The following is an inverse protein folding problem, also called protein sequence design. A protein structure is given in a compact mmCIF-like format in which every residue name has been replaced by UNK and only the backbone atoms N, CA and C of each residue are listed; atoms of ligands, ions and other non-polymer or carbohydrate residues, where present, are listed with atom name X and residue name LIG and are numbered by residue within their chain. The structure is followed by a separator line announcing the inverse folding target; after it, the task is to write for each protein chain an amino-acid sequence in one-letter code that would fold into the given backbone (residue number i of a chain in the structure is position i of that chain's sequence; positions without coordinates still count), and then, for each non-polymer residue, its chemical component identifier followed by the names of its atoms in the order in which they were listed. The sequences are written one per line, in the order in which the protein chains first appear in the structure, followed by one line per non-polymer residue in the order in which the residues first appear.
data_IF_875653381829
#
_entry.id   IF_875653381829
#
_cell.length_a   1.000
_cell.length_b   1.000
_cell.length_c   1.000
_cell.angle_alpha   90.00
_cell.angle_beta   90.00
_cell.angle_gamma   90.00
#
_symmetry.space_group_name_H-M   'P 1'
#
loop_
_entity.id
_entity.type
_entity.pdbx_description
1 polymer ?
#
# COMPACT_ATOMS: atom_id res chain seq x y z
N UNK A 1 -45.08 -32.38 -51.11
CA UNK A 1 -45.10 -30.88 -50.65
C UNK A 1 -44.47 -30.93 -49.33
N UNK A 2 -43.83 -30.57 -48.67
CA UNK A 2 -43.33 -31.14 -47.82
C UNK A 2 -42.91 -29.88 -46.58
N UNK A 3 -43.41 -29.72 -45.67
CA UNK A 3 -43.34 -28.55 -44.52
C UNK A 3 -41.98 -28.42 -43.74
N UNK A 4 -40.69 -28.38 -44.18
CA UNK A 4 -39.30 -28.95 -43.63
C UNK A 4 -38.59 -27.65 -43.72
N UNK A 5 -38.56 -26.53 -44.23
CA UNK A 5 -38.21 -25.48 -44.47
C UNK A 5 -38.28 -23.94 -43.37
N UNK A 6 -39.03 -23.91 -42.74
CA UNK A 6 -39.34 -22.92 -41.60
C UNK A 6 -38.86 -22.79 -40.49
N UNK A 7 -38.11 -23.74 -39.61
CA UNK A 7 -37.29 -24.06 -38.96
C UNK A 7 -35.77 -24.03 -38.40
N UNK A 8 -35.22 -23.51 -39.61
CA UNK A 8 -34.09 -23.37 -39.58
C UNK A 8 -33.27 -21.95 -39.41
N UNK A 9 -34.46 -21.40 -39.20
CA UNK A 9 -34.14 -19.24 -39.33
C UNK A 9 -33.94 -18.47 -38.18
N UNK A 10 -35.00 -19.35 -36.89
CA UNK A 10 -35.08 -18.87 -35.76
C UNK A 10 -34.06 -19.17 -34.76
N UNK A 11 -32.85 -20.02 -35.37
CA UNK A 11 -32.16 -20.29 -34.20
C UNK A 11 -30.77 -19.47 -34.05
N UNK A 12 -30.65 -18.51 -34.65
CA UNK A 12 -28.96 -18.07 -35.21
C UNK A 12 -29.76 -16.60 -34.89
N UNK A 13 -30.46 -15.94 -34.09
CA UNK A 13 -30.28 -14.66 -33.15
C UNK A 13 -30.63 -14.57 -32.31
N UNK A 14 -29.92 -16.14 -31.67
CA UNK A 14 -30.27 -15.85 -30.13
C UNK A 14 -28.78 -15.66 -29.69
N UNK A 15 -27.91 -15.76 -30.00
CA UNK A 15 -26.14 -15.68 -29.30
C UNK A 15 -25.55 -14.25 -29.44
N UNK A 16 -26.11 -13.13 -29.88
CA UNK A 16 -25.63 -11.76 -30.31
C UNK A 16 -25.70 -10.78 -28.90
N UNK A 17 -25.49 -11.53 -27.90
CA UNK A 17 -25.99 -10.66 -26.67
C UNK A 17 -24.85 -11.48 -25.51
N UNK A 18 -24.14 -11.32 -26.23
CA UNK A 18 -22.65 -10.96 -25.09
C UNK A 18 -22.19 -9.90 -25.06
N UNK A 19 -22.43 -9.22 -23.72
CA UNK A 19 -21.95 -8.19 -23.08
C UNK A 19 -20.56 -8.51 -22.82
N UNK A 20 -20.42 -7.33 -23.61
CA UNK A 20 -18.65 -6.74 -23.29
C UNK A 20 -18.59 -6.62 -21.75
N UNK A 21 -18.31 -7.51 -21.00
CA UNK A 21 -17.06 -7.88 -20.37
C UNK A 21 -16.18 -6.57 -20.66
N UNK A 22 -16.28 -5.26 -19.92
CA UNK A 22 -15.42 -4.65 -19.71
C UNK A 22 -14.77 -4.62 -18.59
N UNK A 23 -13.23 -5.09 -19.83
CA UNK A 23 -11.81 -4.83 -18.24
C UNK A 23 -11.85 -3.45 -17.68
N UNK A 24 -12.09 -3.39 -16.37
CA UNK A 24 -11.40 -2.66 -15.54
C UNK A 24 -9.77 -2.35 -16.24
N UNK A 25 -10.17 -1.18 -17.44
CA UNK A 25 -8.54 -1.11 -17.69
C UNK A 25 -7.67 -0.17 -16.61
N UNK A 26 -7.07 -0.27 -15.54
CA UNK A 26 -6.78 0.75 -15.15
C UNK A 26 -6.36 1.71 -15.54
N UNK A 27 -7.24 2.77 -15.64
CA UNK A 27 -6.95 4.20 -16.37
C UNK A 27 -5.81 4.58 -16.25
N UNK A 28 -5.57 5.96 -16.62
CA UNK A 28 -4.11 6.38 -16.73
C UNK A 28 -3.54 7.36 -14.91
N UNK A 29 -4.24 6.88 -14.17
CA UNK A 29 -4.23 7.01 -12.93
C UNK A 29 -2.56 6.99 -12.24
N UNK A 30 -2.25 8.01 -11.94
CA UNK A 30 -1.11 7.96 -10.75
C UNK A 30 -1.39 6.86 -9.69
N UNK A 31 -0.78 6.66 -9.12
CA UNK A 31 -0.87 6.20 -7.71
C UNK A 31 -1.74 7.26 -7.19
N UNK A 32 -2.76 7.56 -6.77
CA UNK A 32 -3.80 7.71 -5.76
C UNK A 32 -3.28 7.71 -4.61
N UNK A 33 -2.68 8.74 -3.74
CA UNK A 33 -2.31 8.67 -2.52
C UNK A 33 -3.07 7.50 -1.84
N UNK A 34 -2.59 6.88 -0.44
CA UNK A 34 -3.38 6.29 0.53
C UNK A 34 -4.38 7.56 1.25
N UNK A 35 -5.22 7.34 1.71
CA UNK A 35 -6.48 8.19 2.66
C UNK A 35 -5.96 7.75 4.21
N UNK A 36 -5.04 7.16 4.46
CA UNK A 36 -5.15 6.75 5.71
C UNK A 36 -5.11 8.46 6.75
N UNK A 37 -5.56 8.51 7.93
CA UNK A 37 -5.50 9.98 8.39
C UNK A 37 -4.90 9.92 9.97
N UNK A 38 -4.36 8.44 10.09
CA UNK A 38 -3.63 7.92 11.70
C UNK A 38 -2.84 7.30 11.20
N UNK A 39 -1.40 7.26 12.09
CA UNK A 39 -0.45 6.70 12.27
C UNK A 39 -0.98 5.06 12.35
N UNK A 40 -1.86 4.47 13.17
CA UNK A 40 -2.36 3.09 13.11
C UNK A 40 -3.06 2.27 11.51
N UNK A 41 -4.13 3.34 11.42
CA UNK A 41 -4.88 3.12 9.90
C UNK A 41 -3.10 3.24 9.05
N UNK A 42 -1.92 3.98 8.52
CA UNK A 42 -1.11 3.60 7.91
C UNK A 42 -0.40 2.34 8.12
N UNK A 43 -0.43 2.01 9.53
CA UNK A 43 0.24 0.74 9.90
C UNK A 43 -0.18 -0.67 9.51
N UNK A 44 -1.96 -0.46 9.77
CA UNK A 44 -2.28 -1.79 9.41
C UNK A 44 -2.90 -1.54 7.74
N UNK A 45 -2.10 -0.89 6.95
CA UNK A 45 -3.33 -0.90 5.47
C UNK A 45 -1.64 -0.92 4.83
N UNK A 46 -0.61 -0.72 5.76
CA UNK A 46 0.51 -0.91 4.94
C UNK A 46 1.80 -1.68 5.56
N UNK A 47 2.02 -1.61 6.64
CA UNK A 47 3.11 -2.26 7.21
C UNK A 47 2.61 -3.56 8.05
N UNK A 48 1.86 -3.68 7.90
CA UNK A 48 0.85 -5.03 9.36
C UNK A 48 1.23 -6.17 8.02
N UNK A 49 1.14 -6.14 7.24
CA UNK A 49 1.15 -7.30 6.06
C UNK A 49 2.75 -7.98 6.12
N UNK A 50 3.43 -7.23 6.70
CA UNK A 50 4.72 -7.65 6.76
C UNK A 50 4.81 -8.43 8.23
N UNK A 51 5.07 -7.15 8.98
CA UNK A 51 5.49 -7.03 10.09
C UNK A 51 4.36 -7.63 11.81
N UNK A 52 2.93 -7.98 10.50
CA UNK A 52 2.06 -8.47 12.09
C UNK A 52 1.69 -7.66 12.67
N UNK A 53 0.49 -7.89 13.16
CA UNK A 53 -0.54 -7.18 14.19
C UNK A 53 -0.16 -6.62 15.38
N UNK A 54 0.81 -7.19 15.73
CA UNK A 54 1.21 -7.25 16.99
C UNK A 54 2.66 -6.70 16.70
N UNK A 55 3.20 -6.05 15.56
CA UNK A 55 4.96 -5.88 15.34
C UNK A 55 6.31 -6.18 15.77
N UNK A 56 5.33 -7.90 15.64
CA UNK A 56 6.70 -8.93 16.15
C UNK A 56 7.28 -9.23 14.96
N UNK A 57 7.00 -9.23 13.89
CA UNK A 57 7.36 -9.38 12.19
C UNK A 57 7.13 -11.04 12.38
N UNK A 58 8.11 -11.82 11.21
CA UNK A 58 7.79 -12.88 11.47
C UNK A 58 9.06 -13.60 10.63
N UNK A 59 9.48 -14.90 10.83
CA UNK A 59 10.30 -16.13 10.66
C UNK A 59 9.74 -16.90 9.46
N UNK A 60 10.21 -17.20 8.29
CA UNK A 60 9.57 -18.45 7.62
C UNK A 60 10.05 -18.21 6.07
N UNK A 61 8.82 -18.29 5.33
CA UNK A 61 9.18 -17.92 3.82
C UNK A 61 10.20 -17.07 3.51
N UNK A 62 9.73 -15.92 4.56
CA UNK A 62 11.02 -14.60 4.61
C UNK A 62 10.95 -14.04 5.97
N UNK A 63 12.17 -13.30 6.36
CA UNK A 63 12.50 -12.24 7.48
C UNK A 63 11.92 -11.10 7.43
N UNK A 64 10.67 -11.16 8.30
CA UNK A 64 10.41 -9.45 8.68
C UNK A 64 10.61 -9.48 9.88
N UNK A 65 11.68 -8.10 10.19
CA UNK A 65 12.16 -7.87 11.48
C UNK A 65 11.04 -7.45 12.37
N UNK A 66 11.14 -7.59 13.64
CA UNK A 66 10.70 -6.75 14.74
C UNK A 66 10.61 -5.78 15.00
N UNK A 67 9.36 -4.68 14.94
CA UNK A 67 8.95 -4.02 15.12
C UNK A 67 8.49 -3.17 16.81
N UNK A 68 8.56 -4.67 17.41
CA UNK A 68 7.89 -4.38 18.97
C UNK A 68 9.45 -4.70 19.64
N UNK A 69 9.24 -4.05 20.71
CA UNK A 69 10.35 -4.02 21.83
C UNK A 69 11.59 -3.39 20.94
N UNK A 70 12.06 -2.66 20.03
CA UNK A 70 12.93 -2.56 19.12
C UNK A 70 13.79 -1.36 19.15
N UNK A 71 14.85 -0.85 20.33
CA UNK A 71 15.94 -0.05 20.55
C UNK A 71 15.87 0.49 19.29
N UNK A 72 16.10 0.44 18.13
CA UNK A 72 16.58 1.27 17.02
C UNK A 72 15.84 2.34 16.59
N UNK A 73 14.20 1.68 17.15
CA UNK A 73 13.09 2.92 17.27
C UNK A 73 13.27 4.31 17.99
N UNK A 74 14.02 3.86 19.11
CA UNK A 74 14.56 5.40 19.40
C UNK A 74 15.60 6.10 18.66
N UNK A 75 15.89 6.16 17.42
CA UNK A 75 16.65 7.08 16.49
C UNK A 75 15.00 7.06 15.29
N UNK A 76 15.15 8.42 15.35
CA UNK A 76 13.93 8.92 14.03
C UNK A 76 14.40 8.31 12.97
N UNK A 77 15.62 9.18 12.65
CA UNK A 77 16.23 9.01 11.03
C UNK A 77 16.02 7.40 10.80
N UNK A 78 16.71 6.45 11.70
CA UNK A 78 16.34 4.85 11.10
C UNK A 78 14.70 4.43 10.55
N UNK A 79 14.09 5.01 10.94
CA UNK A 79 12.74 4.07 10.98
C UNK A 79 12.30 5.44 8.96
N UNK A 80 12.47 6.88 9.51
CA UNK A 80 12.41 7.29 7.85
C UNK A 80 13.38 7.30 6.78
N UNK A 81 14.77 6.46 6.98
CA UNK A 81 15.09 6.08 5.78
C UNK A 81 14.90 4.77 5.50
N UNK A 82 14.70 4.33 6.13
CA UNK A 82 13.84 2.69 6.26
C UNK A 82 12.79 2.90 5.12
N UNK A 83 11.85 3.82 5.51
CA UNK A 83 10.37 3.78 5.32
C UNK A 83 10.25 4.70 3.46
N UNK A 84 11.22 5.53 3.24
CA UNK A 84 11.52 6.64 2.53
C UNK A 84 12.49 5.49 0.90
N UNK A 85 13.37 4.74 1.68
CA UNK A 85 14.27 4.26 0.96
C UNK A 85 13.99 2.38 0.48
N UNK A 86 13.37 2.00 1.52
CA UNK A 86 13.53 0.32 1.59
C UNK A 86 14.91 -0.14 2.38
N UNK A 87 14.78 -1.80 2.13
CA UNK A 87 15.96 -2.10 2.64
C UNK A 87 15.69 -3.80 2.67
N UNK A 88 16.56 -4.12 1.40
CA UNK A 88 16.51 -5.98 1.25
C UNK A 88 14.98 -6.30 1.19
N UNK A 89 14.31 -6.86 1.61
CA UNK A 89 12.68 -7.41 0.99
C UNK A 89 11.65 -6.11 1.41
N UNK A 90 12.08 -5.28 2.24
CA UNK A 90 11.41 -4.09 2.25
C UNK A 90 11.01 -3.06 1.39
N UNK A 91 10.47 -2.82 0.93
CA UNK A 91 10.00 -1.72 -0.31
C UNK A 91 10.46 -0.27 -0.03
N UNK A 92 10.70 0.51 -0.73
CA UNK A 92 10.69 1.92 -0.37
C UNK A 92 9.08 2.48 -0.33
N UNK A 93 8.49 3.24 0.52
CA UNK A 93 7.38 4.01 0.42
C UNK A 93 7.09 5.62 0.40
N UNK A 94 8.39 6.52 -0.52
CA UNK A 94 7.73 7.27 -1.22
C UNK A 94 7.47 7.69 -2.22
N UNK A 95 6.72 6.50 -2.55
CA UNK A 95 5.97 7.06 -4.30
C UNK A 95 4.18 6.90 -3.57
N UNK A 96 4.18 5.84 -2.33
CA UNK A 96 2.60 5.66 -1.77
C UNK A 96 2.58 6.24 -0.52
N UNK A 97 3.04 6.78 0.03
CA UNK A 97 2.86 7.48 1.44
C UNK A 97 3.62 9.27 1.25
N UNK A 98 2.48 9.99 2.23
CA UNK A 98 3.33 11.42 2.31
C UNK A 98 3.96 11.46 2.84
N UNK A 99 4.86 12.35 3.49
CA UNK A 99 5.66 12.59 4.64
C UNK A 99 5.30 12.71 5.54
N UNK A 100 4.11 13.27 5.57
CA UNK A 100 3.36 13.37 7.24
C UNK A 100 2.71 11.92 7.46
N UNK A 101 1.86 11.09 5.88
CA UNK A 101 1.73 9.86 6.70
C UNK A 101 3.19 8.74 6.78
N UNK A 102 3.98 9.02 6.50
CA UNK A 102 5.47 8.65 7.01
C UNK A 102 5.52 9.22 8.94
N UNK A 103 5.55 10.30 9.21
CA UNK A 103 6.07 11.02 9.91
C UNK A 103 4.67 10.16 11.31
N UNK A 104 3.71 9.92 11.13
CA UNK A 104 2.68 9.57 11.69
C UNK A 104 2.56 8.09 11.69
N UNK A 105 3.15 6.89 10.97
CA UNK A 105 3.12 5.70 11.05
C UNK A 105 4.43 5.78 12.09
N UNK A 106 5.48 6.12 11.78
CA UNK A 106 6.45 6.12 12.60
C UNK A 106 6.61 6.40 13.68
N UNK A 107 5.41 7.68 14.69
CA UNK A 107 5.22 8.00 15.59
C UNK A 107 4.55 7.17 16.58
N UNK A 108 3.64 6.67 15.42
CA UNK A 108 2.44 5.17 16.11
C UNK A 108 3.19 4.48 16.27
N UNK A 109 4.36 3.51 15.51
CA UNK A 109 5.03 2.44 15.93
C UNK A 109 5.89 2.68 17.17
N UNK A 110 7.02 3.82 17.34
CA UNK A 110 7.47 4.47 18.30
C UNK A 110 6.74 4.45 19.71
N UNK A 111 5.90 4.61 19.47
CA UNK A 111 4.79 4.48 21.07
C UNK A 111 3.97 3.15 21.14
N UNK A 112 3.94 2.24 20.34
CA UNK A 112 3.40 0.91 20.18
C UNK A 112 4.15 -0.20 20.26
N UNK A 113 3.49 -1.01 20.61
CA UNK A 113 4.16 -2.42 20.87
C UNK A 113 5.48 -3.16 21.05
N UNK A 114 5.18 -1.89 22.40
CA UNK A 114 6.22 -2.03 23.64
C UNK A 114 7.33 -1.08 23.75
N UNK A 115 7.22 -0.26 22.35
CA UNK A 115 8.28 0.71 22.16
C UNK A 115 7.76 2.15 23.30
N UNK A 116 8.74 2.65 23.62
CA UNK A 116 8.43 4.10 24.71
C UNK A 116 9.06 4.99 24.24
N UNK A 117 9.55 5.74 23.11
CA UNK A 117 9.61 6.98 22.27
C UNK A 117 8.62 7.99 22.68
N UNK A 118 8.32 8.58 23.36
CA UNK A 118 6.96 9.49 23.28
C UNK A 118 6.77 10.73 22.03
N UNK A 119 8.36 11.12 21.92
CA UNK A 119 8.68 12.40 21.03
C UNK A 119 8.01 11.90 19.40
N UNK A 120 6.76 12.62 18.98
CA UNK A 120 6.67 12.62 17.37
C UNK A 120 7.69 12.85 16.48
N UNK A 121 7.83 11.85 15.55
CA UNK A 121 8.43 12.13 14.61
C UNK A 121 7.31 13.30 13.73
N UNK A 122 8.11 14.65 13.56
CA UNK A 122 7.70 15.79 12.49
C UNK A 122 7.46 15.33 11.18
N UNK A 123 6.61 16.28 9.78
CA UNK A 123 6.44 16.07 8.53
C UNK A 123 8.08 16.81 8.01
N UNK A 124 8.60 17.81 8.56
CA UNK A 124 9.64 18.05 8.45
C UNK A 124 10.92 17.67 8.65
N UNK A 125 10.92 16.58 9.80
CA UNK A 125 12.04 15.68 9.76
C UNK A 125 12.28 14.48 8.43
N UNK A 126 10.69 14.33 7.98
CA UNK A 126 10.80 13.54 7.05
C UNK A 126 11.16 14.23 5.79
N UNK A 127 10.77 14.93 5.43
CA UNK A 127 10.98 15.59 3.81
C UNK A 127 11.91 15.96 3.28
N UNK A 128 13.31 15.96 4.37
CA UNK A 128 14.75 15.76 3.66
C UNK A 128 15.00 14.22 3.23
N UNK A 129 14.24 13.69 3.70
CA UNK A 129 14.74 12.00 2.97
C UNK A 129 13.95 11.70 1.46
N UNK A 130 12.66 12.27 1.47
CA UNK A 130 11.20 11.88 0.69
C UNK A 130 12.18 12.32 -0.76
N UNK A 131 11.25 11.31 -1.70
CA UNK A 131 11.52 11.85 -3.01
C UNK A 131 10.95 13.17 -3.27
N UNK A 132 11.66 13.96 -4.04
CA UNK A 132 10.99 15.08 -4.58
C UNK A 132 9.72 14.82 -5.43
N UNK A 133 8.20 15.47 -5.15
CA UNK A 133 7.59 15.08 -6.40
C UNK A 133 7.96 15.11 -7.53
N UNK A 134 7.16 14.52 -8.04
CA UNK A 134 7.27 14.08 -9.28
C UNK A 134 6.97 14.84 -10.31
N UNK A 135 6.94 16.16 -11.46
CA UNK A 135 6.35 17.11 -12.02
C UNK A 135 5.25 15.93 -12.59
N UNK A 136 4.41 16.81 -12.44
CA UNK A 136 3.49 16.10 -13.03
C UNK A 136 2.50 16.42 -14.27
N UNK A 137 3.11 15.54 -15.67
CA UNK A 137 2.61 15.66 -16.90
C UNK A 137 1.52 16.64 -16.90
N UNK A 138 1.13 18.13 -17.07
CA UNK A 138 0.40 18.78 -17.72
C UNK A 138 -0.05 18.56 -18.89
#
# INVERSE_FOLDING_TARGET
MTPFRALSIALVLALAAHGSARSDEPGPGGTKPLAPKTGEEVYRMVCQACHMADGRGAVGAGNFPALANNPRMGTPNFGIVLTERGKGGMPYFSDSLSPAQVAMVLTFIRTHFGNNYPEPITEAQVLPFAKPPTPQAR
#
